data_IF_793821776772
#
_entry.id   IF_793821776772
#
_cell.length_a   1.000
_cell.length_b   1.000
_cell.length_c   1.000
_cell.angle_alpha   90.00
_cell.angle_beta   90.00
_cell.angle_gamma   90.00
#
_symmetry.space_group_name_H-M   'P 1'
#
loop_
_entity.id
_entity.type
_entity.pdbx_description
1 polymer ?
#
# COMPACT_ATOMS: atom_id res chain seq x y z
N UNK A 1 -32.88 -2.31 11.07
CA UNK A 1 -31.63 -2.07 11.56
C UNK A 1 -31.83 -1.62 12.92
N UNK A 2 -31.09 -1.87 13.89
CA UNK A 2 -30.98 -1.26 15.59
C UNK A 2 -30.35 -0.07 15.17
N UNK A 3 -30.51 1.25 15.72
CA UNK A 3 -30.06 2.40 15.45
C UNK A 3 -28.60 2.63 15.94
N UNK A 4 -28.13 2.30 16.95
CA UNK A 4 -26.42 1.69 17.45
C UNK A 4 -25.45 1.64 16.85
N UNK A 5 -25.86 0.78 15.83
CA UNK A 5 -24.95 -0.21 14.80
C UNK A 5 -24.54 1.29 13.51
N UNK A 6 -25.46 2.06 13.48
CA UNK A 6 -25.41 2.46 12.37
C UNK A 6 -24.18 4.02 12.66
N UNK A 7 -24.99 4.29 14.40
CA UNK A 7 -24.20 5.43 14.93
C UNK A 7 -22.61 5.09 15.45
N UNK A 8 -22.72 4.02 15.80
CA UNK A 8 -21.01 3.13 15.59
C UNK A 8 -19.99 3.73 14.55
N UNK A 9 -21.02 3.43 13.23
CA UNK A 9 -19.46 3.54 12.39
C UNK A 9 -19.70 5.31 11.81
N UNK A 10 -20.72 5.74 12.24
CA UNK A 10 -20.65 7.29 11.99
C UNK A 10 -19.24 7.96 13.26
N UNK A 11 -19.05 6.95 14.49
CA UNK A 11 -18.22 7.42 15.40
C UNK A 11 -16.77 7.15 15.46
N UNK A 12 -16.52 7.39 13.91
CA UNK A 12 -14.68 6.81 13.87
C UNK A 12 -14.65 8.62 13.27
N UNK A 13 -14.80 9.03 14.61
CA UNK A 13 -14.49 10.81 14.46
C UNK A 13 -12.62 10.22 14.12
N UNK A 14 -12.00 10.71 12.71
CA UNK A 14 -10.77 10.71 12.96
C UNK A 14 -10.62 12.42 13.45
N UNK A 15 -9.45 12.00 14.62
CA UNK A 15 -9.42 13.13 15.58
C UNK A 15 -8.02 14.07 14.00
N UNK A 16 -8.73 15.44 14.19
CA UNK A 16 -7.84 16.10 13.21
C UNK A 16 -6.41 16.81 13.62
N UNK A 17 -5.15 16.81 13.02
CA UNK A 17 -4.33 17.01 13.86
C UNK A 17 -4.30 18.73 13.80
N UNK A 18 -3.17 18.78 14.67
CA UNK A 18 -3.47 20.62 15.11
C UNK A 18 -2.62 21.02 14.01
N UNK A 19 -1.19 20.19 14.11
CA UNK A 19 -0.26 20.71 12.94
C UNK A 19 -0.47 19.89 11.33
N UNK A 20 -0.20 20.41 10.36
CA UNK A 20 -0.62 20.56 8.95
C UNK A 20 0.21 19.50 8.59
N UNK A 21 0.59 18.37 7.83
CA UNK A 21 1.36 17.22 7.23
C UNK A 21 2.46 18.01 6.55
N UNK A 22 3.54 18.28 7.25
CA UNK A 22 4.73 18.95 6.45
C UNK A 22 5.73 17.84 5.62
N UNK A 23 5.58 17.62 4.41
CA UNK A 23 6.24 16.63 3.63
C UNK A 23 7.86 16.75 3.72
N UNK A 24 8.70 16.10 4.23
CA UNK A 24 10.40 16.13 4.02
C UNK A 24 11.04 16.74 2.87
N UNK A 25 10.17 16.96 1.71
CA UNK A 25 10.43 17.01 0.06
C UNK A 25 9.41 17.90 0.21
N UNK A 26 9.78 18.54 -1.12
CA UNK A 26 8.86 19.34 -2.20
C UNK A 26 7.97 18.23 -2.98
N UNK A 27 6.67 18.43 -2.61
CA UNK A 27 5.01 17.58 -2.58
C UNK A 27 4.17 18.38 -3.04
N UNK A 28 3.43 18.41 -4.26
CA UNK A 28 2.74 18.79 -4.58
C UNK A 28 0.72 18.48 -3.76
N UNK A 29 0.81 17.65 -3.04
CA UNK A 29 0.12 17.18 -2.34
C UNK A 29 -0.85 15.86 -2.39
N UNK A 30 -2.13 15.25 -2.16
CA UNK A 30 -2.68 14.14 -2.46
C UNK A 30 -3.98 14.25 -2.28
N UNK A 31 -4.66 13.78 -3.81
CA UNK A 31 -5.90 14.30 -4.11
C UNK A 31 -6.92 13.51 -3.29
N UNK A 32 -7.39 14.08 -2.24
CA UNK A 32 -8.47 13.77 -0.81
C UNK A 32 -9.77 14.24 -1.05
N UNK A 33 -10.28 15.02 -1.86
CA UNK A 33 -11.67 16.02 -2.14
C UNK A 33 -12.66 14.71 -2.19
N UNK A 34 -13.82 14.85 -3.25
CA UNK A 34 -14.94 13.96 -2.70
C UNK A 34 -15.27 12.62 -3.11
N UNK A 35 -13.71 12.11 -3.66
CA UNK A 35 -13.21 10.41 -4.19
C UNK A 35 -12.94 9.87 -2.85
N UNK A 36 -12.37 10.79 -1.40
CA UNK A 36 -11.72 10.52 -0.48
C UNK A 36 -9.80 10.04 -0.57
N UNK A 37 -9.40 9.35 -0.10
CA UNK A 37 -7.85 9.37 0.10
C UNK A 37 -7.54 8.15 -0.81
N UNK A 38 -8.59 7.50 -1.70
CA UNK A 38 -7.81 6.51 -2.59
C UNK A 38 -8.70 5.05 -2.52
N UNK A 39 -7.59 4.10 -1.80
CA UNK A 39 -8.09 2.93 -1.19
C UNK A 39 -7.58 2.20 -0.33
N UNK A 40 -7.90 0.82 0.25
CA UNK A 40 -7.29 0.03 1.09
C UNK A 40 -7.98 -1.13 0.83
N UNK A 41 -6.65 -2.45 0.79
CA UNK A 41 -6.61 -3.17 0.89
C UNK A 41 -6.53 -3.96 2.23
N UNK A 42 -7.62 -4.92 2.49
CA UNK A 42 -7.40 -5.90 4.18
C UNK A 42 -7.58 -7.00 3.30
N UNK A 43 -6.29 -7.98 4.28
CA UNK A 43 -6.37 -9.44 4.07
C UNK A 43 -7.03 -9.94 5.21
N UNK A 44 -8.05 -11.41 5.72
CA UNK A 44 -8.59 -11.65 6.53
C UNK A 44 -8.98 -13.11 6.56
N UNK A 45 -8.87 -13.76 7.60
CA UNK A 45 -9.61 -15.11 7.66
C UNK A 45 -11.24 -15.06 7.70
N UNK A 46 -11.37 -14.14 8.25
CA UNK A 46 -12.95 -14.06 8.29
C UNK A 46 -13.71 -12.94 7.81
N UNK A 47 -13.59 -13.61 6.33
CA UNK A 47 -13.79 -12.90 5.17
C UNK A 47 -15.37 -13.08 5.15
N UNK A 48 -16.25 -13.65 5.22
CA UNK A 48 -17.72 -13.10 5.24
C UNK A 48 -18.08 -12.72 5.99
N UNK A 49 -17.59 -12.27 7.49
CA UNK A 49 -18.18 -11.49 8.58
C UNK A 49 -17.79 -10.40 8.13
N UNK A 50 -16.61 -9.81 7.58
CA UNK A 50 -15.91 -8.49 6.71
C UNK A 50 -17.01 -8.12 5.87
N UNK A 51 -17.27 -9.05 4.49
CA UNK A 51 -18.03 -8.91 3.72
C UNK A 51 -19.74 -8.61 3.74
N UNK A 52 -20.18 -9.22 5.04
CA UNK A 52 -21.18 -9.06 5.28
C UNK A 52 -21.29 -7.46 6.15
N UNK A 53 -20.58 -6.91 7.07
CA UNK A 53 -20.18 -5.90 7.67
C UNK A 53 -20.56 -5.09 6.53
N UNK A 54 -19.35 -5.08 5.69
CA UNK A 54 -19.21 -3.71 4.81
C UNK A 54 -20.52 -3.75 3.46
N UNK A 55 -20.83 -4.76 3.11
CA UNK A 55 -22.25 -4.80 2.33
C UNK A 55 -23.25 -4.97 2.55
N UNK A 56 -23.52 -5.64 4.09
CA UNK A 56 -24.98 -5.39 3.86
C UNK A 56 -25.71 -4.53 5.34
N UNK A 57 -24.06 -3.69 5.97
CA UNK A 57 -24.48 -3.33 7.37
C UNK A 57 -23.83 -1.69 7.14
N UNK A 58 -23.00 -1.78 6.04
CA UNK A 58 -22.41 0.07 5.94
C UNK A 58 -22.97 0.30 4.08
N UNK A 59 -23.68 -0.95 3.37
CA UNK A 59 -24.11 -0.98 2.05
C UNK A 59 -23.30 -0.59 0.68
N UNK A 60 -21.76 -0.69 1.38
CA UNK A 60 -20.82 -0.97 -0.14
C UNK A 60 -20.91 -2.10 -1.00
N UNK A 61 -20.84 -1.18 -2.47
CA UNK A 61 -21.75 -2.42 -3.23
C UNK A 61 -20.24 -2.55 -4.31
N UNK A 62 -20.36 -3.84 -4.74
CA UNK A 62 -19.49 -4.65 -5.10
C UNK A 62 -19.16 -4.13 -6.83
N UNK A 63 -18.03 -4.00 -6.54
CA UNK A 63 -17.17 -3.53 -8.42
C UNK A 63 -16.94 -4.83 -9.31
N UNK A 64 -16.22 -5.35 -8.24
CA UNK A 64 -15.22 -6.56 -8.76
C UNK A 64 -15.01 -7.59 -8.16
N UNK A 65 -14.60 -9.07 -8.44
CA UNK A 65 -14.17 -10.52 -8.06
C UNK A 65 -13.10 -10.85 -8.53
N UNK A 66 -11.63 -11.09 -7.41
CA UNK A 66 -11.18 -12.39 -8.11
C UNK A 66 -10.96 -13.50 -7.28
N UNK A 67 -10.44 -14.49 -8.08
CA UNK A 67 -10.65 -15.65 -7.22
C UNK A 67 -9.42 -16.37 -7.35
N UNK A 68 -7.95 -15.79 -7.56
CA UNK A 68 -7.15 -16.66 -7.81
C UNK A 68 -5.77 -15.53 -8.02
N UNK A 69 -4.61 -15.79 -7.33
CA UNK A 69 -4.51 -16.86 -6.24
C UNK A 69 -4.81 -16.85 -4.80
N UNK A 70 -5.94 -15.68 -4.57
CA UNK A 70 -6.83 -15.77 -3.72
C UNK A 70 -8.46 -15.32 -3.76
N UNK A 71 -9.41 -15.58 -3.27
CA UNK A 71 -10.53 -14.76 -3.19
C UNK A 71 -10.37 -13.26 -2.55
N UNK A 72 -10.99 -12.23 -3.82
CA UNK A 72 -11.10 -11.12 -3.12
C UNK A 72 -12.40 -10.50 -3.78
N UNK A 73 -13.02 -9.74 -3.01
CA UNK A 73 -13.88 -8.81 -3.28
C UNK A 73 -13.58 -7.30 -2.95
N UNK A 74 -13.69 -6.77 -4.33
CA UNK A 74 -13.57 -5.02 -4.87
C UNK A 74 -14.61 -4.25 -3.85
N UNK A 75 -15.29 -3.20 -3.45
CA UNK A 75 -15.48 -2.58 -2.57
C UNK A 75 -15.90 -1.08 -3.03
N UNK A 76 -16.94 -0.79 -3.32
CA UNK A 76 -17.12 0.90 -3.68
C UNK A 76 -18.11 1.52 -2.94
N UNK A 77 -18.03 3.02 -2.71
CA UNK A 77 -19.15 3.41 -2.07
C UNK A 77 -19.42 5.04 -2.41
N UNK A 78 -18.36 5.04 -3.54
CA UNK A 78 -18.21 6.19 -4.15
C UNK A 78 -18.03 6.19 -5.95
N UNK A 79 -18.18 7.10 -6.80
CA UNK A 79 -17.22 6.89 -8.46
C UNK A 79 -16.12 5.88 -8.72
N UNK A 80 -15.41 6.02 -7.93
CA UNK A 80 -14.29 5.47 -8.17
C UNK A 80 -14.54 3.64 -7.73
N UNK A 81 -13.63 2.93 -8.61
CA UNK A 81 -13.75 1.53 -8.78
C UNK A 81 -13.49 0.83 -7.95
N UNK A 82 -12.67 1.51 -6.88
CA UNK A 82 -12.68 0.46 -5.31
C UNK A 82 -11.93 1.54 -4.73
N UNK A 83 -12.95 1.91 -3.30
CA UNK A 83 -12.34 2.10 -2.09
C UNK A 83 -11.53 1.44 -1.02
N UNK A 84 -12.25 0.06 -1.34
CA UNK A 84 -11.86 -0.89 -0.12
C UNK A 84 -11.61 -2.40 -1.04
N UNK A 85 -10.87 -3.29 -0.83
CA UNK A 85 -11.05 -4.58 -0.96
C UNK A 85 -10.57 -5.65 -0.33
N UNK A 86 -11.00 -6.76 -0.34
CA UNK A 86 -10.96 -7.31 0.81
C UNK A 86 -10.83 -9.25 0.54
N UNK A 87 -9.68 -9.40 0.72
CA UNK A 87 -9.02 -10.73 0.74
C UNK A 87 -9.03 -11.86 1.62
N UNK A 88 -9.35 -13.04 1.22
CA UNK A 88 -9.40 -13.61 1.78
C UNK A 88 -8.16 -15.03 1.89
N UNK A 89 -7.64 -14.47 3.18
CA UNK A 89 -5.85 -15.25 3.38
C UNK A 89 -6.42 -16.02 5.09
N UNK A 90 -5.70 -16.82 4.74
CA UNK A 90 -6.47 -17.52 6.42
C UNK A 90 -5.16 -17.31 7.49
N UNK A 91 -4.91 -16.03 7.52
CA UNK A 91 -4.41 -15.73 8.72
C UNK A 91 -4.73 -14.20 9.31
N UNK A 92 -4.76 -13.59 10.43
CA UNK A 92 -5.52 -12.77 11.08
C UNK A 92 -5.66 -11.27 10.49
N UNK A 93 -6.68 -10.57 10.81
CA UNK A 93 -7.07 -9.37 9.82
C UNK A 93 -5.56 -8.30 9.85
N UNK A 94 -5.38 -8.10 8.86
CA UNK A 94 -4.48 -6.53 8.46
C UNK A 94 -5.01 -6.03 7.62
N UNK A 95 -4.65 -4.78 7.39
CA UNK A 95 -4.55 -3.77 5.92
C UNK A 95 -3.07 -4.42 5.51
N UNK A 96 -3.16 -4.96 4.29
CA UNK A 96 -2.46 -5.12 3.38
C UNK A 96 -1.78 -4.03 2.36
N UNK A 97 -2.50 -3.29 2.00
CA UNK A 97 -1.65 -2.30 1.56
C UNK A 97 -2.57 -0.67 1.49
N UNK A 98 -2.35 0.14 1.58
CA UNK A 98 -3.10 1.41 1.01
C UNK A 98 -2.88 2.15 -0.33
N UNK A 99 -3.50 3.07 -0.77
CA UNK A 99 -3.54 3.48 -1.82
C UNK A 99 -3.58 4.82 -1.99
N UNK A 100 -2.37 5.68 -2.24
CA UNK A 100 -2.92 7.86 -2.04
C UNK A 100 -2.60 8.51 -3.12
N UNK A 101 -3.45 8.91 -3.68
CA UNK A 101 -3.34 9.42 -5.41
C UNK A 101 -2.68 10.72 -4.93
N UNK A 102 -2.02 10.96 -6.02
CA UNK A 102 -1.13 12.14 -5.86
C UNK A 102 -1.79 13.42 -6.85
N UNK A 103 -1.46 14.65 -6.63
CA UNK A 103 -1.71 15.98 -7.69
C UNK A 103 -0.87 15.87 -8.85
N UNK A 104 0.32 15.58 -8.34
CA UNK A 104 1.40 15.80 -9.36
C UNK A 104 1.69 14.59 -9.56
N UNK A 105 1.78 14.12 -11.09
CA UNK A 105 2.71 12.96 -11.78
C UNK A 105 4.16 12.52 -11.26
N UNK A 106 5.00 13.56 -11.41
CA UNK A 106 6.27 13.95 -11.14
C UNK A 106 6.44 13.57 -9.29
N UNK A 107 5.48 13.76 -8.53
CA UNK A 107 5.61 13.46 -7.30
C UNK A 107 5.34 11.91 -7.33
N UNK A 108 4.27 10.97 -8.31
CA UNK A 108 4.90 9.51 -8.64
C UNK A 108 5.67 8.94 -8.89
N UNK A 109 6.62 9.76 -9.87
CA UNK A 109 8.21 9.47 -10.57
C UNK A 109 9.07 9.51 -9.05
N UNK A 110 9.19 11.09 -8.53
CA UNK A 110 9.99 10.82 -7.13
C UNK A 110 9.71 9.49 -6.30
N UNK A 111 8.68 9.54 -6.12
CA UNK A 111 8.42 8.65 -5.05
C UNK A 111 8.90 6.92 -5.59
N UNK A 112 8.59 6.82 -6.68
CA UNK A 112 9.25 5.46 -7.29
C UNK A 112 11.05 5.17 -7.23
N UNK A 113 11.05 6.24 -7.64
CA UNK A 113 12.76 6.32 -8.32
C UNK A 113 13.56 6.71 -6.39
N UNK A 114 12.50 7.19 -5.68
CA UNK A 114 13.42 6.79 -4.25
C UNK A 114 13.20 5.95 -3.38
N UNK A 115 11.93 4.81 -3.81
CA UNK A 115 11.92 3.67 -3.22
C UNK A 115 12.48 2.27 -3.90
N UNK A 116 13.08 2.61 -5.39
CA UNK A 116 13.96 2.15 -6.08
C UNK A 116 15.68 2.34 -5.46
N UNK A 117 15.84 3.55 -5.43
CA UNK A 117 17.22 3.67 -4.53
C UNK A 117 17.35 3.07 -3.15
N UNK A 118 16.23 2.78 -2.38
CA UNK A 118 16.58 2.52 -1.18
C UNK A 118 16.50 0.88 -0.66
N UNK A 119 15.17 0.54 -2.14
CA UNK A 119 15.85 -1.28 -1.96
C UNK A 119 17.20 -1.27 -2.93
N UNK A 120 17.82 -0.85 -3.66
CA UNK A 120 18.66 -1.16 -4.00
C UNK A 120 19.63 -0.66 -2.87
N UNK A 121 19.58 0.11 -2.02
CA UNK A 121 20.31 -0.10 -1.02
C UNK A 121 20.68 -0.88 0.36
N UNK A 122 19.26 -1.20 0.33
CA UNK A 122 18.78 -2.51 1.23
C UNK A 122 18.95 -4.12 0.75
N UNK A 123 19.01 -4.35 -0.61
CA UNK A 123 19.29 -5.43 -1.26
C UNK A 123 20.88 -5.04 -1.87
N UNK A 124 22.04 -6.36 -1.13
CA UNK A 124 23.31 -6.94 -1.40
C UNK A 124 22.22 -7.90 -3.07
N UNK A 125 22.97 -7.79 -4.15
CA UNK A 125 22.31 -7.72 -5.49
C UNK A 125 22.33 -9.36 -5.81
N UNK A 126 21.89 -9.91 -4.76
CA UNK A 126 21.72 -11.78 -4.38
C UNK A 126 20.39 -12.31 -5.45
N UNK A 127 20.04 -11.86 -6.60
CA UNK A 127 19.50 -12.66 -7.73
C UNK A 127 19.75 -12.27 -9.17
N UNK A 128 20.96 -11.71 -9.41
CA UNK A 128 21.57 -11.49 -11.08
C UNK A 128 21.97 -13.31 -11.37
N UNK A 129 22.13 -13.67 -12.19
CA UNK A 129 22.09 -15.20 -12.29
C UNK A 129 23.31 -15.00 -12.25
N UNK A 130 23.59 -16.60 -11.15
CA UNK A 130 24.44 -17.52 -10.93
C UNK A 130 26.33 -16.90 -9.99
N UNK A 131 26.98 -17.80 -9.87
CA UNK A 131 28.53 -17.53 -9.20
C UNK A 131 28.46 -16.40 -8.15
N UNK A 132 27.78 -16.69 -7.06
CA UNK A 132 28.34 -16.35 -5.96
C UNK A 132 29.34 -16.40 -4.97
N UNK A 133 30.65 -16.26 -4.91
CA UNK A 133 31.74 -16.36 -3.39
C UNK A 133 31.62 -15.65 -2.48
N UNK A 134 31.82 -15.94 -1.47
CA UNK A 134 32.07 -15.04 -0.51
C UNK A 134 33.22 -14.88 0.69
N UNK A 135 33.18 -14.53 1.70
CA UNK A 135 33.84 -14.16 2.88
C UNK A 135 35.42 -14.21 2.84
N UNK A 136 36.42 -15.16 1.73
CA UNK A 136 37.28 -14.80 1.62
C UNK A 136 38.11 -13.95 0.44
N UNK A 137 38.56 -13.00 0.40
CA UNK A 137 39.31 -12.48 -0.24
C UNK A 137 40.59 -13.12 -0.28
N UNK A 138 40.98 -13.63 -1.12
CA UNK A 138 42.68 -13.37 -1.49
C UNK A 138 42.62 -13.20 -3.78
N UNK A 139 43.41 -11.93 -3.50
CA UNK A 139 43.24 -11.72 -5.17
C UNK A 139 42.58 -11.69 -6.37
N UNK A 140 42.28 -10.91 -7.26
CA UNK A 140 42.63 -9.14 -7.64
C UNK A 140 42.04 -9.24 -9.25
N UNK A 141 41.68 -7.50 -9.52
CA UNK A 141 41.03 -6.37 -8.73
C UNK A 141 39.48 -6.35 -7.94
N UNK A 142 38.79 -5.47 -7.80
CA UNK A 142 37.60 -4.95 -8.36
C UNK A 142 37.54 -3.85 -9.19
N UNK A 143 37.32 -3.61 -10.30
CA UNK A 143 37.34 -2.06 -11.16
C UNK A 143 36.68 -1.14 -10.98
N UNK A 144 36.37 -0.98 -9.45
CA UNK A 144 35.12 0.40 -9.36
C UNK A 144 35.78 0.70 -7.96
N UNK A 145 36.76 0.79 -7.61
CA UNK A 145 37.62 1.38 -6.45
C UNK A 145 37.79 3.12 -6.89
N UNK A 146 37.46 3.73 -6.16
CA UNK A 146 37.52 5.16 -6.52
C UNK A 146 38.64 5.87 -5.59
N UNK A 147 39.93 5.32 -6.04
CA UNK A 147 40.97 5.96 -5.22
C UNK A 147 42.09 5.38 -6.39
N UNK A 148 42.73 6.30 -7.06
CA UNK A 148 44.01 6.17 -8.18
C UNK A 148 45.30 5.79 -8.07
N UNK A 149 46.30 5.54 -8.63
CA UNK A 149 46.09 5.67 -9.63
C UNK A 149 46.50 4.13 -10.76
N UNK A 150 46.69 3.89 -11.53
CA UNK A 150 47.27 2.93 -12.79
C UNK A 150 46.91 1.34 -12.32
#
# INVERSE_FOLDING_TARGET
MPRELAEACAAAVLETADDPFVPGRPLGGFRTGELGIGHVALITAHFEQMCHLYKEVLGFKVSDRARAPFRVEFLHVNPRHHTLSIAHTGGPAKIYHMMLEYNDFDDLRRASATTCKRASRGCSPRRASRAWRCSRCPRRRCASCPSRPC
#
